data_IF_535446988303
#
_entry.id   IF_535446988303
#
_cell.length_a   1.000
_cell.length_b   1.000
_cell.length_c   1.000
_cell.angle_alpha   90.00
_cell.angle_beta   90.00
_cell.angle_gamma   90.00
#
_symmetry.space_group_name_H-M   'P 1'
#
loop_
_entity.id
_entity.type
_entity.pdbx_description
1 polymer ?
#
# COMPACT_ATOMS: atom_id res chain seq x y z
N UNK A 1 4.62 13.10 2.60
CA UNK A 1 4.56 11.78 3.68
C UNK A 1 5.28 12.23 4.65
N UNK A 2 6.35 12.19 5.18
CA UNK A 2 7.54 12.23 5.81
C UNK A 2 7.35 13.56 6.46
N UNK A 3 6.87 14.83 6.08
CA UNK A 3 6.73 15.98 7.11
C UNK A 3 5.43 15.74 7.97
N UNK A 4 4.37 15.21 7.35
CA UNK A 4 2.86 14.82 8.01
C UNK A 4 3.45 13.86 8.85
N UNK A 5 4.12 12.51 9.09
CA UNK A 5 4.34 11.91 9.99
C UNK A 5 4.94 12.76 10.61
N UNK A 6 5.85 13.82 10.35
CA UNK A 6 7.07 14.32 11.56
C UNK A 6 5.85 15.47 12.17
N UNK A 7 5.03 15.75 11.41
CA UNK A 7 3.90 16.50 11.87
C UNK A 7 2.96 16.08 13.51
N UNK A 8 2.70 14.79 13.27
CA UNK A 8 2.27 14.12 14.53
C UNK A 8 2.48 13.15 15.02
N UNK A 9 4.07 12.53 14.64
CA UNK A 9 4.51 11.51 15.71
C UNK A 9 4.97 12.38 16.72
N UNK A 10 4.55 11.25 17.83
CA UNK A 10 4.48 11.68 19.53
C UNK A 10 6.30 10.69 19.93
N UNK A 11 7.77 11.27 19.74
CA UNK A 11 8.53 10.76 20.40
C UNK A 11 8.64 10.44 22.01
N UNK A 12 7.50 10.75 23.00
CA UNK A 12 7.30 10.66 24.06
C UNK A 12 7.34 9.36 24.86
N UNK A 13 7.16 8.49 24.64
CA UNK A 13 6.90 7.26 25.07
C UNK A 13 7.43 6.13 23.61
N UNK A 14 9.08 5.77 23.68
CA UNK A 14 9.73 4.86 22.83
C UNK A 14 9.49 3.19 23.53
N UNK A 15 9.25 3.40 24.74
CA UNK A 15 8.86 1.93 24.96
C UNK A 15 7.18 1.23 24.69
N UNK A 16 6.50 2.21 24.73
CA UNK A 16 5.06 1.56 24.88
C UNK A 16 3.90 2.29 24.00
N UNK A 17 4.52 3.56 23.20
CA UNK A 17 4.09 3.97 21.93
C UNK A 17 5.37 4.43 20.62
N UNK A 18 6.16 3.51 20.31
CA UNK A 18 6.90 3.48 19.26
C UNK A 18 6.47 3.72 18.20
N UNK A 19 7.08 4.39 16.98
CA UNK A 19 6.37 4.92 15.77
C UNK A 19 5.62 3.83 14.86
N UNK A 20 5.83 2.40 14.74
CA UNK A 20 4.96 1.59 14.51
C UNK A 20 3.23 1.25 14.80
N UNK A 21 3.71 2.39 16.28
CA UNK A 21 2.18 2.24 16.76
C UNK A 21 1.49 3.43 16.34
N UNK A 22 2.13 4.24 16.00
CA UNK A 22 1.75 6.14 15.43
C UNK A 22 1.44 6.25 13.80
N UNK A 23 1.75 4.68 13.11
CA UNK A 23 1.56 4.98 11.79
C UNK A 23 0.25 4.80 10.99
N UNK A 24 0.16 4.81 10.01
CA UNK A 24 -1.19 4.52 9.60
C UNK A 24 -1.72 3.15 10.31
N UNK A 25 -3.26 3.77 11.02
CA UNK A 25 -3.95 2.64 11.53
C UNK A 25 -4.97 1.58 11.22
N UNK A 26 -5.46 2.40 10.48
CA UNK A 26 -7.35 2.44 9.71
C UNK A 26 -7.41 1.89 8.12
N UNK A 27 -8.36 1.80 7.97
CA UNK A 27 -8.41 0.66 7.01
C UNK A 27 -9.94 1.68 6.02
N UNK A 28 -10.12 1.43 4.80
CA UNK A 28 -11.11 2.03 4.29
C UNK A 28 -12.32 0.84 4.37
N UNK A 29 -11.68 -0.19 4.71
CA UNK A 29 -12.28 -1.59 4.62
C UNK A 29 -12.87 -1.52 6.70
N UNK A 30 -12.98 -0.24 6.78
CA UNK A 30 -14.55 0.05 8.29
C UNK A 30 -13.44 0.14 9.37
N UNK A 31 -12.41 -0.61 9.46
CA UNK A 31 -11.52 -1.31 10.93
C UNK A 31 -10.12 -0.57 10.89
N UNK A 32 -9.72 -0.51 12.50
CA UNK A 32 -8.51 -0.32 13.03
C UNK A 32 -7.70 -1.52 13.61
N UNK A 33 -6.20 -1.47 13.38
CA UNK A 33 -5.63 -2.39 13.83
C UNK A 33 -5.49 -2.50 15.50
N UNK A 34 -6.13 -1.21 16.18
CA UNK A 34 -6.63 -1.22 17.62
C UNK A 34 -7.67 -1.90 17.84
N UNK A 35 -8.10 -2.09 16.89
CA UNK A 35 -9.98 -3.26 17.20
C UNK A 35 -11.09 -2.64 17.21
N UNK A 36 -11.15 -1.24 16.53
CA UNK A 36 -11.88 -0.33 16.53
C UNK A 36 -12.43 -0.78 15.34
N UNK A 37 -13.84 0.09 15.11
CA UNK A 37 -14.50 0.50 13.60
C UNK A 37 -14.14 1.37 13.72
N UNK A 38 -14.33 1.72 12.20
CA UNK A 38 -13.57 3.31 11.21
C UNK A 38 -14.76 3.81 10.45
N UNK A 39 -15.37 5.13 10.51
CA UNK A 39 -16.19 5.00 9.76
C UNK A 39 -16.04 5.82 8.33
N UNK A 40 -14.61 6.74 8.87
CA UNK A 40 -14.03 7.74 7.48
C UNK A 40 -12.45 7.58 8.11
N UNK A 41 -11.86 6.62 7.69
CA UNK A 41 -10.31 6.63 7.95
C UNK A 41 -9.55 7.71 6.85
N UNK A 42 -10.36 8.69 6.25
CA UNK A 42 -9.61 9.66 5.23
C UNK A 42 -8.70 8.94 4.23
N UNK A 43 -7.68 9.64 3.32
CA UNK A 43 -6.93 9.45 2.36
C UNK A 43 -5.48 8.76 3.07
N UNK A 44 -5.12 9.03 4.24
CA UNK A 44 -4.46 8.20 5.04
C UNK A 44 -4.60 6.91 5.51
N UNK A 45 -5.57 6.33 5.16
CA UNK A 45 -5.13 4.54 5.19
C UNK A 45 -4.60 3.92 4.41
N UNK A 46 -4.12 1.97 4.96
CA UNK A 46 -3.50 1.47 4.77
C UNK A 46 -3.84 1.15 2.87
N UNK A 47 -4.75 1.42 1.99
CA UNK A 47 -5.14 1.24 1.00
C UNK A 47 -5.04 2.81 0.29
N UNK A 48 -5.33 4.08 1.26
CA UNK A 48 -4.99 4.83 0.37
C UNK A 48 -3.20 5.18 0.38
N UNK A 49 -2.22 4.96 0.91
CA UNK A 49 -1.19 5.02 0.72
C UNK A 49 -0.88 4.16 -0.05
N UNK A 50 -1.67 2.50 -0.18
CA UNK A 50 -0.82 1.78 -1.29
C UNK A 50 -1.40 2.42 -2.68
N UNK A 51 -2.44 2.86 -2.49
CA UNK A 51 -3.03 3.84 -3.67
C UNK A 51 -2.13 5.11 -4.15
N UNK A 52 -2.01 5.74 -3.23
CA UNK A 52 -1.00 7.40 -3.86
C UNK A 52 0.47 6.37 -4.02
N UNK A 53 0.73 5.73 -3.61
CA UNK A 53 2.19 5.05 -4.04
C UNK A 53 2.34 4.34 -5.18
N UNK A 54 1.40 3.40 -5.35
CA UNK A 54 1.05 2.79 -6.47
C UNK A 54 0.93 4.13 -7.71
N UNK A 55 0.25 4.73 -7.46
CA UNK A 55 0.16 5.81 -8.61
C UNK A 55 1.07 6.64 -8.95
N UNK A 56 1.97 7.17 -7.84
CA UNK A 56 2.94 8.07 -7.73
C UNK A 56 4.12 7.13 -8.37
N UNK A 57 4.22 5.79 -8.05
CA UNK A 57 5.31 4.92 -9.12
C UNK A 57 4.99 4.96 -10.51
N UNK A 58 3.98 4.66 -10.74
CA UNK A 58 3.44 4.50 -12.38
C UNK A 58 3.63 5.75 -13.19
N UNK A 59 2.42 6.73 -12.85
CA UNK A 59 2.36 8.03 -12.97
C UNK A 59 3.47 9.32 -13.35
N UNK A 60 4.30 8.97 -11.81
CA UNK A 60 6.17 10.24 -12.37
C UNK A 60 7.08 9.34 -12.39
N UNK A 61 7.39 8.43 -11.73
CA UNK A 61 8.91 7.58 -11.50
C UNK A 61 8.72 6.82 -12.73
N UNK A 62 8.19 5.68 -13.65
CA UNK A 62 8.04 5.20 -14.51
C UNK A 62 7.78 6.07 -15.75
N UNK A 63 7.24 6.88 -16.18
CA UNK A 63 6.66 7.77 -17.15
C UNK A 63 8.34 8.46 -17.09
N UNK A 64 8.94 8.81 -15.95
CA UNK A 64 10.13 9.79 -16.26
C UNK A 64 9.12 11.24 -16.22
N UNK A 65 7.93 11.16 -15.65
CA UNK A 65 7.04 12.85 -15.48
C UNK A 65 8.06 13.90 -14.59
N UNK A 66 8.35 13.34 -13.47
CA UNK A 66 8.68 13.27 -12.17
C UNK A 66 10.04 12.63 -11.53
N UNK A 67 10.34 11.70 -12.53
CA UNK A 67 11.36 11.02 -12.18
C UNK A 67 12.25 10.57 -13.22
N UNK A 68 13.21 9.31 -12.83
CA UNK A 68 14.45 9.20 -13.80
C UNK A 68 13.63 7.73 -14.76
N UNK A 69 12.78 7.56 -14.40
CA UNK A 69 12.42 6.23 -15.05
C UNK A 69 12.83 4.75 -14.77
N UNK A 70 12.97 4.20 -15.69
CA UNK A 70 13.50 2.69 -15.28
C UNK A 70 14.17 2.17 -16.22
N UNK A 71 14.99 0.75 -15.97
CA UNK A 71 15.84 0.73 -16.78
C UNK A 71 15.03 -0.42 -17.67
N UNK A 72 15.49 0.16 -18.89
CA UNK A 72 15.21 -0.56 -20.62
C UNK A 72 16.08 -1.42 -21.16
N UNK A 73 16.59 -2.35 -21.55
CA UNK A 73 17.45 -3.10 -22.83
C UNK A 73 16.90 -3.35 -24.18
N UNK A 74 17.44 -3.59 -24.94
CA UNK A 74 17.11 -4.10 -26.26
C UNK A 74 17.31 -5.26 -25.71
N UNK A 75 16.99 -6.40 -26.94
CA UNK A 75 16.44 -8.14 -26.75
C UNK A 75 17.24 -8.71 -26.59
N UNK A 76 18.79 -7.82 -27.34
CA UNK A 76 20.21 -8.83 -26.80
C UNK A 76 21.16 -8.13 -25.00
N UNK A 77 20.42 -7.60 -24.43
CA UNK A 77 20.72 -6.84 -23.36
C UNK A 77 22.39 -6.21 -23.31
N UNK A 78 22.33 -5.18 -24.53
CA UNK A 78 23.83 -4.94 -25.15
C UNK A 78 23.41 -3.30 -24.86
N UNK A 79 22.83 -2.49 -24.81
CA UNK A 79 21.83 -1.61 -25.03
C UNK A 79 21.38 -0.66 -23.75
N UNK A 80 21.31 -1.72 -22.41
CA UNK A 80 20.61 -1.28 -21.57
C UNK A 80 20.98 0.04 -20.66
N UNK A 81 19.96 1.02 -20.62
CA UNK A 81 20.33 2.13 -19.74
C UNK A 81 18.54 2.51 -19.25
N UNK A 82 18.58 3.54 -18.10
CA UNK A 82 17.45 4.24 -17.31
C UNK A 82 16.80 4.89 -18.46
N UNK A 83 15.72 4.82 -18.88
CA UNK A 83 14.91 5.99 -19.50
C UNK A 83 13.42 6.25 -19.09
N UNK A 84 12.63 7.01 -19.16
CA UNK A 84 11.16 6.91 -19.39
C UNK A 84 10.37 6.15 -20.21
N UNK A 85 9.15 5.71 -19.68
CA UNK A 85 8.48 4.11 -20.31
C UNK A 85 7.15 4.97 -20.89
N UNK A 86 6.96 5.42 -22.27
CA UNK A 86 5.60 5.88 -22.28
C UNK A 86 4.10 4.67 -21.08
N UNK A 87 3.06 4.85 -20.88
CA UNK A 87 2.33 3.55 -20.74
C UNK A 87 1.51 2.89 -21.66
N UNK A 88 1.30 2.07 -22.02
CA UNK A 88 0.70 1.29 -22.80
C UNK A 88 -0.60 0.93 -22.29
N UNK A 89 -1.73 1.50 -23.04
CA UNK A 89 -3.25 1.27 -22.83
C UNK A 89 -4.42 -0.06 -23.71
N UNK A 90 -2.98 -0.58 -25.12
CA UNK A 90 -3.96 -1.74 -25.34
C UNK A 90 -3.91 -2.68 -25.25
N UNK A 91 -3.80 -3.73 -25.66
CA UNK A 91 -3.78 -5.35 -25.61
C UNK A 91 -1.93 -5.69 -25.72
N UNK A 92 -1.01 -4.89 -26.36
CA UNK A 92 0.25 -5.04 -26.06
C UNK A 92 0.68 -4.59 -24.65
N UNK A 93 -0.31 -4.21 -23.53
CA UNK A 93 0.60 -3.98 -22.55
C UNK A 93 0.22 -5.07 -21.64
N UNK A 94 -0.07 -6.37 -21.75
CA UNK A 94 -0.60 -7.51 -21.02
C UNK A 94 0.97 -8.56 -21.93
N UNK A 95 1.50 -7.80 -22.34
CA UNK A 95 2.92 -8.70 -23.20
C UNK A 95 4.36 -8.23 -22.05
N UNK A 96 4.88 -9.25 -21.86
CA UNK A 96 6.06 -9.47 -20.24
C UNK A 96 7.15 -8.74 -20.54
N UNK A 97 7.15 -8.31 -21.94
CA UNK A 97 8.28 -7.49 -22.45
C UNK A 97 8.42 -6.62 -23.25
N UNK A 98 6.69 -5.93 -22.77
CA UNK A 98 6.95 -4.83 -23.25
C UNK A 98 6.99 -3.65 -21.75
N UNK A 99 7.59 -2.48 -21.72
CA UNK A 99 7.74 -2.15 -20.21
C UNK A 99 6.84 -1.31 -19.95
N UNK A 100 6.15 -0.43 -21.44
CA UNK A 100 5.01 0.19 -21.47
C UNK A 100 3.99 -0.68 -20.14
N UNK A 101 3.85 -1.89 -19.89
CA UNK A 101 2.94 -1.82 -19.48
C UNK A 101 3.65 -1.59 -17.46
N UNK A 102 4.32 -1.62 -16.98
CA UNK A 102 4.34 -1.47 -15.79
C UNK A 102 4.02 -0.03 -15.37
N UNK A 103 3.89 0.58 -16.38
CA UNK A 103 3.76 2.31 -16.19
C UNK A 103 1.78 1.81 -15.81
N UNK A 104 0.93 1.37 -16.94
CA UNK A 104 -0.11 1.45 -17.14
C UNK A 104 -0.66 0.51 -15.87
N UNK A 105 0.10 -0.76 -15.73
CA UNK A 105 -0.37 -1.52 -14.90
C UNK A 105 -0.62 -0.58 -13.02
N UNK A 106 0.54 -0.22 -12.99
CA UNK A 106 0.49 0.57 -11.89
C UNK A 106 -0.41 1.89 -11.22
N UNK A 107 -0.30 2.60 -12.61
CA UNK A 107 -2.07 3.75 -12.95
C UNK A 107 -3.24 3.06 -12.45
N UNK A 108 -3.59 1.63 -13.23
CA UNK A 108 -5.10 1.32 -13.29
C UNK A 108 -5.04 0.48 -12.06
N UNK A 109 -3.93 -0.44 -11.02
CA UNK A 109 -4.03 -0.85 -9.95
C UNK A 109 -4.09 0.24 -8.80
N UNK A 110 -3.68 1.47 -8.88
CA UNK A 110 -4.46 2.69 -7.75
C UNK A 110 -5.69 3.19 -8.03
N UNK A 111 -6.35 2.80 -9.52
CA UNK A 111 -8.07 3.16 -9.37
C UNK A 111 -8.54 2.37 -8.72
N UNK A 112 -7.84 0.68 -9.19
CA UNK A 112 -8.40 -0.51 -8.96
C UNK A 112 -8.72 -0.37 -6.92
N UNK A 113 -7.51 0.09 -6.33
CA UNK A 113 -7.60 0.01 -4.67
C UNK A 113 -8.75 1.08 -4.19
N UNK A 114 -8.78 2.39 -5.14
CA UNK A 114 -9.35 3.91 -4.86
C UNK A 114 -10.89 3.51 -5.08
N UNK A 115 -11.12 2.57 -6.36
CA UNK A 115 -12.28 1.72 -6.24
C UNK A 115 -13.42 0.54 -5.19
N UNK A 116 -12.21 -0.06 -4.90
CA UNK A 116 -12.64 -1.30 -4.47
C UNK A 116 -12.78 -0.74 -2.55
N UNK A 117 -11.93 -0.22 -2.40
CA UNK A 117 -10.88 0.42 -0.85
C UNK A 117 -12.29 0.80 -0.49
N UNK A 118 -12.87 1.61 -1.12
CA UNK A 118 -13.78 2.94 -0.86
C UNK A 118 -15.43 2.22 -0.40
N UNK A 119 -15.84 0.93 -0.90
CA UNK A 119 -17.17 0.61 -0.75
C UNK A 119 -17.55 -0.89 -0.24
N UNK A 120 -16.48 -1.46 0.78
CA UNK A 120 -16.60 -2.68 0.96
C UNK A 120 -16.40 -2.58 2.82
N UNK A 121 -16.95 -2.45 3.77
CA UNK A 121 -17.26 -2.62 4.79
C UNK A 121 -16.36 -4.31 5.55
N UNK A 122 -15.39 -4.80 5.18
CA UNK A 122 -15.04 -6.07 5.98
C UNK A 122 -14.83 -6.27 7.48
N UNK A 123 -15.24 -7.73 7.79
CA UNK A 123 -14.80 -7.60 9.06
C UNK A 123 -13.18 -7.98 9.47
N UNK A 124 -12.80 -7.55 10.67
CA UNK A 124 -11.47 -7.63 10.83
C UNK A 124 -10.79 -9.15 10.96
N UNK A 125 -12.20 -9.87 11.21
CA UNK A 125 -11.96 -11.66 11.26
C UNK A 125 -11.00 -12.05 9.93
N UNK A 126 -10.92 -11.90 8.57
CA UNK A 126 -10.58 -11.90 7.17
C UNK A 126 -8.87 -12.04 7.47
N UNK A 127 -8.32 -10.76 8.07
CA UNK A 127 -6.95 -10.65 8.09
C UNK A 127 -6.47 -10.98 9.22
N UNK A 128 -7.08 -11.28 10.15
CA UNK A 128 -6.59 -12.16 11.38
C UNK A 128 -6.03 -13.00 11.85
N UNK A 129 -6.38 -14.14 10.42
CA UNK A 129 -6.38 -15.19 9.88
C UNK A 129 -4.74 -14.86 9.42
N UNK A 130 -4.14 -13.94 8.49
CA UNK A 130 -3.59 -13.61 8.13
C UNK A 130 -1.92 -12.91 9.09
N UNK A 131 -2.57 -12.14 9.20
CA UNK A 131 -1.30 -11.66 10.40
C UNK A 131 -0.58 -12.65 11.72
N UNK A 132 -1.76 -13.82 12.11
CA UNK A 132 -1.01 -15.10 12.64
C UNK A 132 -0.37 -15.70 11.62
N UNK A 133 -0.44 -16.06 10.72
CA UNK A 133 0.10 -16.88 9.61
C UNK A 133 1.15 -15.99 9.23
N UNK A 134 1.62 -14.56 9.16
CA UNK A 134 2.54 -13.62 9.15
C UNK A 134 3.59 -13.31 10.41
N UNK A 135 3.14 -14.02 11.53
CA UNK A 135 3.90 -14.06 12.60
C UNK A 135 3.45 -12.59 13.52
N UNK A 136 3.03 -11.56 12.64
CA UNK A 136 2.48 -11.17 13.83
C UNK A 136 1.74 -10.90 14.83
N UNK A 137 2.27 -11.76 16.29
CA UNK A 137 1.78 -12.27 17.03
C UNK A 137 1.45 -11.11 18.46
N UNK A 138 2.75 -10.19 18.76
CA UNK A 138 2.60 -9.18 19.56
C UNK A 138 1.72 -7.78 19.48
N UNK A 139 0.84 -7.61 18.42
CA UNK A 139 -0.11 -6.18 18.00
C UNK A 139 -1.21 -6.34 19.04
N UNK A 140 -1.75 -7.60 19.44
CA UNK A 140 -2.65 -7.75 19.82
C UNK A 140 -2.97 -7.47 21.81
N UNK A 141 -3.93 -6.85 22.10
CA UNK A 141 -3.93 -6.56 23.64
C UNK A 141 -4.82 -8.14 24.55
N UNK A 142 -4.22 -8.35 25.53
CA UNK A 142 -4.41 -9.32 25.84
C UNK A 142 -6.00 -10.11 25.94
N UNK A 143 -7.17 -9.04 26.17
CA UNK A 143 -8.31 -9.34 26.19
C UNK A 143 -9.20 -10.06 24.53
N UNK A 144 -8.15 -9.69 23.19
CA UNK A 144 -8.30 -10.36 21.67
C UNK A 144 -7.93 -12.11 21.87
N UNK A 145 -6.68 -12.28 23.15
CA UNK A 145 -6.26 -14.12 22.68
C UNK A 145 -7.29 -14.62 23.73
N UNK A 146 -8.02 -14.17 24.48
CA UNK A 146 -8.44 -14.96 25.69
C UNK A 146 -9.91 -14.80 24.96
N UNK A 147 -11.11 -13.81 23.99
CA UNK A 147 -11.93 -14.72 23.42
C UNK A 147 -12.04 -15.60 22.63
N UNK A 148 -10.68 -15.65 21.69
CA UNK A 148 -10.51 -16.95 20.99
C UNK A 148 -10.28 -18.14 21.31
N UNK A 149 -9.76 -18.04 22.59
CA UNK A 149 -9.68 -19.53 23.46
C UNK A 149 -10.93 -19.91 23.97
N UNK A 150 -11.72 -19.17 23.82
CA UNK A 150 -12.88 -19.57 24.20
C UNK A 150 -14.10 -20.36 23.50
N UNK A 151 -13.65 -20.81 21.67
CA UNK A 151 -14.02 -21.57 20.50
C UNK A 151 -13.57 -22.63 20.54
#
# INVERSE_FOLDING_TARGET
MALYELAVFDPSDPVLDPMWRQGITDSWGGWSISGGTVTNPGIWSYEGVAGVACFGFGAFHVTGLYGPGIWVSDPYGLTGKVQAVNPVWGAEGFDPFVPGEIASHHIAAAFVVAGTGMGQQQPQSNYLGLLIICGIRDTFSKKYIEELAMV
#
